data_IF_768602017567
#
_entry.id   IF_768602017567
#
_cell.length_a   1.000
_cell.length_b   1.000
_cell.length_c   1.000
_cell.angle_alpha   90.00
_cell.angle_beta   90.00
_cell.angle_gamma   90.00
#
_symmetry.space_group_name_H-M   'P 1'
#
loop_
_entity.id
_entity.type
_entity.pdbx_description
1 polymer ?
#
# COMPACT_ATOMS: atom_id res chain seq x y z
N UNK A 1 -11.34 -4.04 2.73
CA UNK A 1 -10.14 -2.98 2.02
C UNK A 1 -9.06 -3.76 1.71
N UNK A 2 -8.64 -4.02 0.41
CA UNK A 2 -7.75 -5.14 -0.17
C UNK A 2 -6.22 -4.55 -0.14
N UNK A 3 -5.46 -4.92 0.29
CA UNK A 3 -4.15 -4.28 0.01
C UNK A 3 -3.41 -5.25 -1.06
N UNK A 4 -2.76 -4.68 -2.52
CA UNK A 4 -1.76 -5.61 -2.83
C UNK A 4 -0.84 -5.34 -3.08
N UNK A 5 0.78 -6.37 -2.75
CA UNK A 5 1.71 -5.65 -3.32
C UNK A 5 2.88 -6.52 -4.24
N UNK A 6 3.28 -5.23 -5.30
CA UNK A 6 3.94 -5.77 -6.04
C UNK A 6 5.36 -5.31 -6.12
N UNK A 7 6.20 -6.43 -7.21
CA UNK A 7 7.40 -6.67 -7.08
C UNK A 7 8.17 -6.56 -6.22
N UNK A 8 9.36 -5.80 -5.79
CA UNK A 8 10.03 -6.02 -4.45
C UNK A 8 9.58 -6.03 -3.15
N UNK A 9 8.12 -5.36 -3.38
CA UNK A 9 7.44 -5.08 -1.80
C UNK A 9 6.65 -5.80 -1.54
N UNK A 10 6.40 -7.04 -2.60
CA UNK A 10 5.45 -8.76 -2.22
C UNK A 10 6.79 -9.55 -2.06
N UNK A 11 8.17 -9.09 -2.17
CA UNK A 11 9.01 -10.32 -1.75
C UNK A 11 9.40 -9.26 0.01
N UNK A 12 9.40 -8.54 0.23
CA UNK A 12 9.59 -7.88 1.76
C UNK A 12 8.39 -8.24 2.17
N UNK A 13 7.31 -7.78 1.81
CA UNK A 13 6.14 -8.56 2.85
C UNK A 13 6.06 -10.10 3.10
N UNK A 14 6.53 -10.81 1.93
CA UNK A 14 6.49 -12.08 2.15
C UNK A 14 5.26 -13.03 1.44
N UNK A 15 3.96 -11.92 1.14
CA UNK A 15 2.84 -11.74 0.92
C UNK A 15 2.52 -11.15 -0.42
N UNK A 16 1.43 -11.51 -1.47
CA UNK A 16 1.15 -10.89 -2.51
C UNK A 16 -0.12 -9.84 -1.90
N UNK A 17 -1.07 -10.47 -0.83
CA UNK A 17 -2.30 -9.52 -0.11
C UNK A 17 -2.05 -9.56 1.17
N UNK A 18 -3.06 -8.37 1.54
CA UNK A 18 -3.22 -8.93 3.24
C UNK A 18 -5.37 -7.44 3.17
N UNK A 19 -6.11 -8.67 3.62
CA UNK A 19 -7.40 -7.66 4.12
C UNK A 19 -7.57 -7.11 5.00
N UNK A 20 -7.87 -5.71 5.15
CA UNK A 20 -7.53 -5.18 6.12
C UNK A 20 -8.51 -4.37 6.49
N UNK A 21 -9.23 -3.64 7.69
CA UNK A 21 -10.27 -2.65 7.93
C UNK A 21 -10.09 -2.15 9.23
N UNK A 22 -10.72 -1.28 8.87
CA UNK A 22 -10.56 0.33 10.23
C UNK A 22 -9.51 1.23 9.66
N UNK A 23 -9.48 1.36 8.50
CA UNK A 23 -8.39 2.82 8.19
C UNK A 23 -9.20 3.51 7.14
N UNK A 24 -9.42 5.08 7.70
CA UNK A 24 -9.95 6.27 7.04
C UNK A 24 -8.91 7.17 5.96
N UNK A 25 -7.79 6.69 6.38
CA UNK A 25 -6.87 7.64 5.39
C UNK A 25 -5.41 7.06 5.38
N UNK A 26 -4.86 7.36 4.53
CA UNK A 26 -3.59 6.91 3.54
C UNK A 26 -2.51 7.16 4.81
N UNK A 27 -2.45 7.87 5.47
CA UNK A 27 -1.30 8.24 6.86
C UNK A 27 -1.30 7.10 8.16
N UNK A 28 -2.64 7.02 8.29
CA UNK A 28 -2.38 5.68 9.10
C UNK A 28 -2.95 4.00 8.91
N UNK A 29 -2.92 4.60 7.05
CA UNK A 29 -2.78 3.26 6.34
C UNK A 29 -0.93 2.83 6.41
N UNK A 30 -0.45 4.11 6.22
CA UNK A 30 1.06 3.68 5.98
C UNK A 30 2.05 2.96 7.51
N UNK A 31 1.48 4.02 8.00
CA UNK A 31 1.77 3.74 9.50
C UNK A 31 1.76 2.15 10.44
N UNK A 32 0.24 1.68 9.93
CA UNK A 32 -0.41 -0.04 9.96
C UNK A 32 0.48 -0.48 8.85
N UNK A 33 0.84 -0.33 7.86
CA UNK A 33 1.75 -0.98 6.98
C UNK A 33 3.55 -1.14 7.20
N UNK A 34 3.55 -0.45 7.63
CA UNK A 34 4.95 -0.18 8.44
C UNK A 34 5.11 -0.86 9.55
N UNK A 35 4.32 -0.57 10.56
CA UNK A 35 4.27 -1.60 12.05
C UNK A 35 4.41 -2.92 11.48
N UNK A 36 3.24 -3.78 10.72
CA UNK A 36 3.11 -4.93 10.58
C UNK A 36 4.28 -5.28 9.54
N UNK A 37 4.82 -4.93 8.81
CA UNK A 37 6.09 -5.05 7.90
C UNK A 37 7.43 -4.06 7.97
N UNK A 38 8.20 -3.83 8.77
CA UNK A 38 9.31 -3.15 8.98
C UNK A 38 9.98 -2.44 8.20
N UNK A 39 10.29 -3.89 7.18
CA UNK A 39 11.10 -3.71 5.80
C UNK A 39 10.76 -2.52 4.51
N UNK A 40 9.10 -2.12 4.81
CA UNK A 40 8.62 -1.43 4.15
C UNK A 40 9.18 -0.04 4.44
N UNK A 41 9.88 0.30 5.44
CA UNK A 41 10.14 1.88 6.29
C UNK A 41 11.25 2.20 5.10
N UNK A 42 12.10 1.31 4.43
CA UNK A 42 13.64 1.70 3.36
C UNK A 42 13.29 1.34 2.55
N UNK A 43 12.28 1.34 1.61
CA UNK A 43 11.59 1.63 0.16
C UNK A 43 10.85 2.53 0.16
N UNK A 44 11.13 3.22 -1.02
CA UNK A 44 10.04 4.02 -1.96
C UNK A 44 9.21 3.51 -2.18
N UNK A 45 7.84 3.87 -2.38
CA UNK A 45 6.77 2.70 -2.82
C UNK A 45 5.28 4.50 -3.14
N UNK A 46 4.85 4.19 -4.40
CA UNK A 46 3.55 4.88 -4.37
C UNK A 46 2.24 3.68 -4.49
N UNK A 47 1.49 4.78 -3.31
CA UNK A 47 0.36 3.95 -3.24
C UNK A 47 -1.20 4.48 -4.56
N UNK A 48 -1.61 3.54 -5.11
CA UNK A 48 -2.09 3.58 -5.78
C UNK A 48 -4.08 2.98 -5.58
N UNK A 49 -5.15 3.28 -5.26
CA UNK A 49 -6.27 3.03 -4.95
C UNK A 49 -7.32 2.86 -6.09
N UNK A 50 -7.77 1.57 -6.53
CA UNK A 50 -9.04 1.45 -7.37
C UNK A 50 -8.48 1.98 -8.77
N UNK A 51 -6.68 1.48 -8.88
CA UNK A 51 -6.16 1.18 -10.28
C UNK A 51 -5.53 3.28 -10.32
N UNK A 52 -6.07 4.27 -9.31
CA UNK A 52 -5.71 5.60 -9.48
C UNK A 52 -4.49 5.94 -8.51
N UNK A 53 -3.47 6.63 -9.00
CA UNK A 53 -2.60 7.06 -7.98
C UNK A 53 -2.90 8.25 -6.87
N UNK A 54 -2.82 7.85 -5.58
CA UNK A 54 -3.41 8.53 -4.25
C UNK A 54 -2.74 9.37 -4.20
N UNK A 55 -3.53 10.73 -4.11
CA UNK A 55 -3.07 11.95 -3.32
C UNK A 55 -3.26 11.89 -1.43
N UNK A 56 -2.44 12.78 -1.28
CA UNK A 56 -2.63 13.31 0.45
C UNK A 56 -3.70 12.92 0.85
N UNK A 57 -4.84 13.69 0.47
CA UNK A 57 -6.29 13.75 0.73
C UNK A 57 -7.73 12.90 0.35
N UNK A 58 -6.86 11.52 0.36
CA UNK A 58 -7.90 10.81 -0.19
C UNK A 58 -8.11 9.91 1.10
N UNK A 59 -9.88 10.03 1.18
CA UNK A 59 -10.49 9.35 1.88
C UNK A 59 -10.77 7.62 1.56
N UNK A 60 -10.30 6.62 2.30
CA UNK A 60 -10.09 5.57 2.45
C UNK A 60 -11.74 4.83 2.47
N UNK A 61 -12.12 3.88 1.51
CA UNK A 61 -13.69 3.23 2.02
C UNK A 61 -13.01 1.51 2.15
N UNK A 62 -14.16 1.01 2.98
CA UNK A 62 -14.01 -0.66 3.01
C UNK A 62 -14.05 -1.45 1.85
N UNK A 63 -14.46 -1.07 0.55
CA UNK A 63 -14.53 -1.47 -0.69
C UNK A 63 -13.25 -1.73 -1.47
N UNK A 64 -12.53 -0.33 -0.81
CA UNK A 64 -11.00 0.25 -1.59
C UNK A 64 -10.19 -1.22 -2.36
N UNK A 65 -9.56 -1.13 -3.15
CA UNK A 65 -8.31 -1.98 -3.71
C UNK A 65 -7.45 -1.14 -3.45
N UNK A 66 -6.15 -1.39 -2.64
CA UNK A 66 -4.80 -0.56 -2.47
C UNK A 66 -4.44 -1.27 -3.12
N UNK A 67 -2.97 -0.99 -3.93
CA UNK A 67 -1.84 -1.27 -4.86
C UNK A 67 -0.50 -0.51 -3.90
N UNK A 68 0.40 -1.36 -3.21
CA UNK A 68 1.56 -0.86 -3.23
C UNK A 68 2.47 -1.17 -4.37
N UNK A 69 2.79 -0.24 -5.39
CA UNK A 69 3.45 -0.21 -6.76
C UNK A 69 4.98 0.43 -6.15
N UNK A 70 6.21 -0.13 -6.29
CA UNK A 70 7.72 0.35 -6.19
C UNK A 70 7.79 1.23 -7.44
N UNK A 71 8.71 2.14 -7.10
CA UNK A 71 8.80 3.19 -8.14
C UNK A 71 9.15 2.94 -9.38
N UNK A 72 8.22 3.11 -10.33
CA UNK A 72 8.25 2.58 -11.79
C UNK A 72 9.67 3.12 -12.13
N UNK A 73 10.48 1.77 -12.64
CA UNK A 73 11.17 2.04 -13.11
C UNK A 73 11.40 1.83 -14.63
N UNK A 74 10.31 2.95 -15.09
CA UNK A 74 10.36 3.78 -16.86
C UNK A 74 11.41 3.23 -17.38
N UNK A 75 11.24 2.21 -18.51
CA UNK A 75 12.49 2.09 -19.67
C UNK A 75 12.57 2.58 -20.48
#
# INVERSE_FOLDING_TARGET
MKILFFGRLKDITGVEEIEINGHENLESLKKFLIEKFPGLRREVFTIAINFEIAGDDIKLKQDDEIALLPPIAGG
#
